data_IF_088606338012
#
_entry.id   IF_088606338012
#
_cell.length_a   1.000
_cell.length_b   1.000
_cell.length_c   1.000
_cell.angle_alpha   90.00
_cell.angle_beta   90.00
_cell.angle_gamma   90.00
#
_symmetry.space_group_name_H-M   'P 1'
#
loop_
_entity.id
_entity.type
_entity.pdbx_description
1 polymer ?
#
# COMPACT_ATOMS: atom_id res chain seq x y z
N UNK A 1 -16.21 -25.74 -11.16
CA UNK A 1 -15.09 -25.24 -10.40
C UNK A 1 -13.72 -26.28 -10.86
N UNK A 2 -13.97 -27.80 -10.62
CA UNK A 2 -12.89 -28.87 -10.64
C UNK A 2 -12.07 -28.34 -12.26
N UNK A 3 -13.04 -28.22 -12.92
CA UNK A 3 -12.64 -28.24 -14.72
C UNK A 3 -11.63 -26.68 -14.67
N UNK A 4 -11.82 -25.69 -14.12
CA UNK A 4 -11.59 -24.58 -14.05
C UNK A 4 -9.68 -24.01 -13.44
N UNK A 5 -9.70 -24.72 -11.67
CA UNK A 5 -9.19 -24.88 -10.64
C UNK A 5 -7.77 -25.74 -10.34
N UNK A 6 -8.79 -26.93 -11.14
CA UNK A 6 -7.87 -28.72 -10.19
C UNK A 6 -7.84 -28.99 -9.40
N UNK A 7 -8.85 -28.84 -8.54
CA UNK A 7 -8.47 -28.91 -6.58
C UNK A 7 -7.96 -30.10 -6.85
N UNK A 8 -8.15 -30.74 -7.45
CA UNK A 8 -8.37 -32.46 -6.82
C UNK A 8 -6.18 -32.41 -7.13
N UNK A 9 -6.18 -32.23 -8.28
CA UNK A 9 -4.51 -32.28 -8.54
C UNK A 9 -4.07 -31.06 -7.71
N UNK A 10 -4.40 -29.94 -6.68
CA UNK A 10 -3.46 -29.27 -6.11
C UNK A 10 -3.93 -29.77 -4.73
N UNK A 11 -4.47 -30.84 -4.49
CA UNK A 11 -4.44 -32.07 -2.99
C UNK A 11 -5.56 -30.73 -2.15
N UNK A 12 -6.48 -29.85 -2.41
CA UNK A 12 -7.38 -29.04 -1.97
C UNK A 12 -9.11 -29.46 -1.91
N UNK A 13 -9.77 -28.18 -1.49
CA UNK A 13 -10.95 -28.58 -1.84
C UNK A 13 -11.54 -26.90 -1.59
N UNK A 14 -12.70 -26.77 -2.28
CA UNK A 14 -13.42 -25.63 -1.84
C UNK A 14 -13.63 -25.12 -0.84
N UNK A 15 -13.98 -25.67 0.52
CA UNK A 15 -13.67 -24.86 2.04
C UNK A 15 -12.47 -24.45 2.37
N UNK A 16 -11.54 -25.26 1.57
CA UNK A 16 -9.85 -25.10 2.13
C UNK A 16 -9.23 -23.69 1.39
N UNK A 17 -9.91 -23.60 0.35
CA UNK A 17 -9.93 -22.35 -0.68
C UNK A 17 -10.36 -21.03 -0.49
N UNK A 18 -11.96 -20.99 0.07
CA UNK A 18 -12.68 -20.43 0.41
C UNK A 18 -12.10 -19.81 1.77
N UNK A 19 -11.78 -20.68 2.43
CA UNK A 19 -11.34 -20.09 4.29
C UNK A 19 -9.64 -19.21 3.44
N UNK A 20 -9.30 -19.95 2.99
CA UNK A 20 -7.79 -19.35 3.21
C UNK A 20 -8.33 -17.84 2.07
N UNK A 21 -8.84 -17.88 1.18
CA UNK A 21 -9.49 -16.40 0.32
C UNK A 21 -9.93 -15.56 1.41
N UNK A 22 -11.12 -16.15 2.40
CA UNK A 22 -11.04 -14.89 3.13
C UNK A 22 -9.81 -14.46 4.39
N UNK A 23 -9.45 -15.66 4.63
CA UNK A 23 -8.03 -15.48 5.49
C UNK A 23 -7.11 -14.06 5.01
N UNK A 24 -6.47 -14.61 3.45
CA UNK A 24 -5.84 -13.21 2.93
C UNK A 24 -6.13 -12.25 2.89
N UNK A 25 -7.76 -11.74 2.35
CA UNK A 25 -8.44 -10.94 2.82
C UNK A 25 -8.87 -10.01 3.88
N UNK A 26 -8.56 -10.47 4.79
CA UNK A 26 -8.59 -9.86 6.26
C UNK A 26 -7.52 -9.12 6.33
N UNK A 27 -6.45 -10.22 5.78
CA UNK A 27 -4.89 -9.84 5.97
C UNK A 27 -4.09 -8.51 5.66
N UNK A 28 -5.40 -8.31 4.31
CA UNK A 28 -4.99 -7.04 3.18
C UNK A 28 -6.19 -5.99 3.05
N UNK A 29 -7.02 -6.69 4.24
CA UNK A 29 -8.17 -5.97 4.03
C UNK A 29 -8.13 -4.08 4.31
N UNK A 30 -6.58 -3.91 5.49
CA UNK A 30 -6.24 -2.84 5.87
C UNK A 30 -6.11 -1.51 4.75
N UNK A 31 -5.17 -2.38 3.73
CA UNK A 31 -5.14 -1.37 2.37
C UNK A 31 -6.06 -0.36 1.88
N UNK A 32 -7.42 -1.08 1.79
CA UNK A 32 -8.79 -0.34 1.69
C UNK A 32 -8.72 1.57 2.72
N UNK A 33 -8.18 1.46 3.22
CA UNK A 33 -8.51 2.43 4.40
C UNK A 33 -6.88 3.31 4.12
N UNK A 34 -5.93 2.33 4.35
CA UNK A 34 -4.59 3.23 4.32
C UNK A 34 -4.11 4.07 3.22
N UNK A 35 -4.21 3.09 1.68
CA UNK A 35 -4.31 3.53 0.92
C UNK A 35 -4.69 4.83 0.17
N UNK A 36 -6.28 4.92 0.62
CA UNK A 36 -7.03 6.47 0.35
C UNK A 36 -5.85 7.40 0.93
N UNK A 37 -5.39 7.17 2.32
CA UNK A 37 -5.20 8.44 3.35
C UNK A 37 -3.54 8.58 3.15
N UNK A 38 -2.71 7.99 2.53
CA UNK A 38 -1.60 8.29 1.21
C UNK A 38 -1.46 9.29 0.57
N UNK A 39 -2.50 8.56 -0.40
CA UNK A 39 -2.83 9.37 -1.58
C UNK A 39 -3.59 10.49 -1.76
N UNK A 40 -4.53 10.76 -0.95
CA UNK A 40 -4.76 11.92 -0.71
C UNK A 40 -4.24 13.01 -0.41
N UNK A 41 -3.32 12.94 0.60
CA UNK A 41 -2.45 13.42 1.18
C UNK A 41 -1.88 14.59 0.09
N UNK A 42 -1.44 14.03 -1.61
CA UNK A 42 -1.43 14.36 -2.57
C UNK A 42 -2.19 15.56 -3.13
N UNK A 43 -3.72 15.40 -2.50
CA UNK A 43 -4.49 15.99 -3.31
C UNK A 43 -5.70 15.27 -4.53
N UNK A 44 -5.76 13.93 -4.47
CA UNK A 44 -6.26 13.22 -4.57
C UNK A 44 -7.55 12.59 -3.85
N UNK A 45 -8.76 12.42 -4.73
CA UNK A 45 -9.86 12.45 -3.71
C UNK A 45 -9.88 11.14 -3.15
N UNK A 46 -10.10 10.95 -1.95
CA UNK A 46 -10.19 10.04 -0.85
C UNK A 46 -10.97 9.00 -1.43
N UNK A 47 -12.63 9.13 -1.81
CA UNK A 47 -12.96 8.00 -2.66
C UNK A 47 -12.43 7.30 -3.92
N UNK A 48 -12.23 8.23 -4.97
CA UNK A 48 -12.01 7.72 -5.81
C UNK A 48 -10.76 7.19 -5.69
N UNK A 49 -10.00 7.44 -4.83
CA UNK A 49 -8.89 6.83 -4.89
C UNK A 49 -9.22 5.13 -3.83
N UNK A 50 -9.54 5.28 -3.29
CA UNK A 50 -10.49 3.80 -2.08
C UNK A 50 -11.42 3.15 -3.62
N UNK A 51 -11.93 3.92 -4.45
CA UNK A 51 -12.54 2.89 -5.49
C UNK A 51 -11.46 1.99 -6.21
N UNK A 52 -10.74 2.81 -6.87
CA UNK A 52 -9.17 2.42 -7.52
C UNK A 52 -8.44 1.54 -7.12
N UNK A 53 -8.26 1.41 -6.05
CA UNK A 53 -7.29 0.76 -4.75
C UNK A 53 -8.68 -1.01 -5.03
N UNK A 54 -9.70 -0.64 -4.28
CA UNK A 54 -10.89 -1.88 -3.99
C UNK A 54 -10.65 -2.71 -6.17
N UNK A 55 -10.81 -2.01 -7.19
CA UNK A 55 -11.43 -2.35 -8.39
C UNK A 55 -9.97 -2.95 -8.93
N UNK A 56 -8.72 -2.33 -9.23
CA UNK A 56 -7.33 -2.58 -9.21
C UNK A 56 -7.46 -3.83 -8.69
N UNK A 57 -7.37 -3.96 -7.44
CA UNK A 57 -6.82 -5.41 -6.35
C UNK A 57 -7.74 -6.64 -6.92
N UNK A 58 -9.35 -6.22 -7.32
CA UNK A 58 -9.91 -7.32 -7.56
C UNK A 58 -9.81 -7.63 -9.29
N UNK A 59 -9.44 -6.66 -10.00
CA UNK A 59 -8.79 -6.90 -11.70
C UNK A 59 -7.67 -8.23 -11.17
N UNK A 60 -6.84 -7.55 -10.09
CA UNK A 60 -5.68 -8.41 -10.21
C UNK A 60 -5.30 -9.83 -9.99
N UNK A 61 -6.34 -10.02 -8.52
CA UNK A 61 -6.57 -10.94 -8.08
C UNK A 61 -7.79 -12.23 -9.24
N UNK A 62 -8.35 -11.62 -9.77
CA UNK A 62 -8.60 -12.38 -10.87
C UNK A 62 -8.14 -12.90 -11.65
N UNK A 63 -7.27 -11.55 -12.51
CA UNK A 63 -6.43 -12.41 -13.26
C UNK A 63 -5.40 -13.31 -13.18
N UNK A 64 -4.96 -13.29 -11.75
CA UNK A 64 -4.02 -13.95 -11.11
C UNK A 64 -4.66 -15.80 -10.81
N UNK A 65 -6.12 -15.01 -10.55
CA UNK A 65 -6.70 -16.59 -10.56
C UNK A 65 -6.90 -17.32 -11.54
N UNK A 66 -7.65 -16.48 -12.64
CA UNK A 66 -7.73 -17.34 -14.04
C UNK A 66 -6.74 -17.51 -14.76
N UNK A 67 -5.31 -17.05 -14.89
CA UNK A 67 -4.13 -17.08 -15.80
C UNK A 67 -3.78 -17.82 -14.87
N UNK A 68 -3.24 -16.97 -13.89
CA UNK A 68 -2.04 -18.24 -13.36
C UNK A 68 -2.21 -19.41 -12.71
N UNK A 69 -3.61 -19.72 -11.91
CA UNK A 69 -3.80 -20.74 -11.04
C UNK A 69 -3.49 -20.87 -10.14
N UNK A 70 -3.13 -19.28 -9.30
CA UNK A 70 -2.21 -19.53 -8.39
C UNK A 70 -3.12 -18.73 -6.89
N UNK A 71 -3.19 -18.56 -5.53
CA UNK A 71 -4.07 -18.41 -4.58
C UNK A 71 -3.11 -16.82 -4.12
N UNK A 72 -2.80 -15.63 -4.83
CA UNK A 72 -1.70 -15.02 -4.73
C UNK A 72 -2.64 -13.73 -5.13
N UNK A 73 -3.13 -13.14 -3.63
CA UNK A 73 -3.72 -12.39 -3.45
C UNK A 73 -2.98 -10.59 -4.11
N UNK A 74 -3.80 -9.67 -5.10
CA UNK A 74 -2.76 -8.70 -5.01
C UNK A 74 -3.39 -7.27 -4.61
N UNK A 75 -2.78 -6.63 -4.25
CA UNK A 75 -3.05 -5.17 -3.40
C UNK A 75 -1.80 -4.43 -3.58
N UNK A 76 -1.86 -3.18 -3.81
CA UNK A 76 -1.14 -2.06 -4.12
C UNK A 76 0.68 -1.98 -2.82
N UNK A 77 1.07 -2.55 -3.26
CA UNK A 77 2.57 -1.96 -2.13
C UNK A 77 2.64 -0.93 -1.55
N UNK A 78 2.27 -0.93 -0.12
CA UNK A 78 2.35 0.51 0.66
C UNK A 78 3.72 1.16 0.30
N UNK A 79 5.22 0.09 0.86
CA UNK A 79 6.23 1.05 0.36
C UNK A 79 6.65 1.96 -1.05
N UNK A 80 6.22 1.55 -1.83
CA UNK A 80 5.60 2.60 -3.31
C UNK A 80 4.51 3.43 -3.13
N UNK A 81 3.84 3.49 -2.92
CA UNK A 81 2.88 4.23 -2.49
C UNK A 81 3.44 5.73 -1.61
N UNK A 82 4.29 5.27 -0.75
CA UNK A 82 4.32 6.08 0.17
C UNK A 82 6.33 6.85 -0.19
N UNK A 83 6.57 5.99 -1.37
CA UNK A 83 7.28 7.03 -2.59
C UNK A 83 7.02 8.16 -2.97
N UNK A 84 6.13 7.14 -3.51
CA UNK A 84 5.11 8.08 -4.29
C UNK A 84 4.74 9.76 -3.65
N UNK A 85 3.98 9.51 -2.50
CA UNK A 85 3.44 10.50 -2.02
C UNK A 85 4.29 11.30 -1.72
N UNK A 86 5.75 11.15 -1.04
CA UNK A 86 6.73 11.75 0.23
C UNK A 86 7.59 12.11 -0.53
N UNK A 87 8.29 11.17 -1.40
CA UNK A 87 9.37 11.03 -2.48
C UNK A 87 9.23 12.05 -3.51
N UNK A 88 8.01 11.53 -4.34
CA UNK A 88 8.11 12.10 -5.69
C UNK A 88 6.86 12.86 -5.62
N UNK A 89 5.91 13.44 -4.93
CA UNK A 89 4.61 14.41 -4.83
C UNK A 89 5.15 15.51 -4.03
N UNK A 90 5.99 15.26 -2.64
CA UNK A 90 6.46 16.21 -1.88
C UNK A 90 7.57 16.42 -1.84
N UNK A 91 8.82 15.69 -1.79
CA UNK A 91 10.17 15.31 -1.93
C UNK A 91 10.50 16.34 -3.45
N UNK A 92 10.30 15.47 -4.22
CA UNK A 92 10.66 16.09 -5.86
C UNK A 92 9.54 17.30 -6.67
N UNK A 93 8.91 17.77 -5.65
CA UNK A 93 7.37 18.61 -5.78
C UNK A 93 6.63 18.29 -7.48
N UNK A 94 6.61 16.96 -7.66
CA UNK A 94 5.74 16.68 -8.69
C UNK A 94 4.21 16.76 -8.69
N UNK A 95 3.22 17.06 -9.30
CA UNK A 95 1.79 17.16 -8.65
C UNK A 95 1.29 15.65 -9.09
N UNK A 96 0.59 15.55 -8.43
CA UNK A 96 0.05 13.79 -8.62
C UNK A 96 -0.39 12.73 -10.03
N UNK A 97 -0.68 13.67 -10.97
CA UNK A 97 -1.07 13.54 -12.40
C UNK A 97 0.30 13.35 -12.59
N UNK A 98 1.64 14.27 -12.73
CA UNK A 98 2.90 13.82 -12.92
C UNK A 98 3.59 12.79 -12.57
N UNK A 99 3.11 12.34 -11.52
CA UNK A 99 3.56 10.78 -10.53
C UNK A 99 2.65 9.60 -10.78
N UNK A 100 1.73 9.58 -11.31
CA UNK A 100 0.44 8.68 -12.35
C UNK A 100 1.82 8.83 -13.40
N UNK A 101 1.69 9.77 -13.87
CA UNK A 101 2.74 9.51 -15.47
C UNK A 101 3.92 8.87 -15.57
N UNK A 102 4.56 9.28 -14.25
CA UNK A 102 5.98 8.34 -13.62
C UNK A 102 5.93 6.95 -13.44
N UNK A 103 5.08 6.77 -12.58
CA UNK A 103 4.66 5.38 -12.54
C UNK A 103 3.92 4.86 -13.82
N UNK A 104 3.23 4.93 -14.80
CA UNK A 104 3.08 4.31 -15.65
C UNK A 104 4.02 3.96 -16.79
N UNK A 105 4.81 5.21 -16.99
CA UNK A 105 6.30 5.12 -17.35
C UNK A 105 6.96 3.86 -17.16
N UNK A 106 6.66 3.85 -15.56
CA UNK A 106 7.75 2.97 -14.89
C UNK A 106 7.47 1.35 -15.49
N UNK A 107 6.09 1.31 -15.09
CA UNK A 107 5.00 0.22 -15.18
C UNK A 107 5.33 -0.44 -17.09
N UNK A 108 5.24 0.55 -17.45
CA UNK A 108 5.72 -0.18 -18.88
C UNK A 108 7.26 -0.62 -19.75
N UNK A 109 8.01 0.08 -18.65
CA UNK A 109 9.54 -0.36 -18.32
C UNK A 109 9.83 -1.60 -17.83
N UNK A 110 8.95 -1.65 -16.55
CA UNK A 110 8.94 -3.29 -15.91
C UNK A 110 8.51 -4.45 -16.62
N UNK A 111 6.92 -4.15 -17.80
CA UNK A 111 6.51 -5.16 -18.63
C UNK A 111 7.60 -5.71 -19.59
N UNK A 112 8.35 -4.54 -20.34
CA UNK A 112 9.56 -4.97 -20.87
C UNK A 112 10.48 -5.89 -20.51
N UNK A 113 10.70 -4.82 -19.16
CA UNK A 113 11.93 -6.12 -18.30
C UNK A 113 11.51 -7.70 -18.16
N UNK A 114 10.03 -7.80 -17.53
CA UNK A 114 9.59 -8.95 -17.40
C UNK A 114 9.28 -9.65 -18.44
N UNK A 115 9.12 -9.33 -19.78
CA UNK A 115 9.13 -10.27 -20.94
C UNK A 115 10.21 -10.77 -21.18
N UNK A 116 11.36 -9.82 -20.78
CA UNK A 116 13.04 -10.42 -21.40
C UNK A 116 13.21 -11.55 -20.10
N UNK A 117 14.69 -11.85 -20.29
CA UNK A 117 15.36 -12.65 -19.70
C UNK A 117 16.40 -11.68 -18.43
N UNK A 118 16.37 -10.00 -18.53
CA UNK A 118 16.89 -9.39 -18.09
C UNK A 118 16.52 -9.38 -16.45
N UNK A 119 14.97 -9.44 -16.24
CA UNK A 119 14.82 -9.47 -14.76
C UNK A 119 15.00 -10.44 -13.91
N UNK A 120 15.38 -11.74 -14.42
CA UNK A 120 16.61 -13.02 -14.06
C UNK A 120 17.52 -12.87 -14.05
N UNK A 121 18.58 -11.50 -14.60
CA UNK A 121 19.61 -11.08 -14.64
C UNK A 121 20.11 -10.20 -13.48
N UNK A 122 19.31 -8.80 -13.46
CA UNK A 122 18.76 -8.05 -12.52
C UNK A 122 19.12 -8.59 -11.11
N UNK A 123 17.73 -9.31 -10.45
CA UNK A 123 17.59 -10.02 -9.28
C UNK A 123 18.68 -11.13 -9.12
N UNK A 124 19.34 -11.63 -10.01
CA UNK A 124 20.71 -12.49 -9.67
C UNK A 124 21.75 -11.91 -9.25
N UNK A 125 21.69 -10.98 -10.03
CA UNK A 125 22.92 -9.83 -9.94
C UNK A 125 23.17 -9.15 -8.65
N UNK A 126 21.53 -9.03 -7.60
CA UNK A 126 21.85 -8.41 -6.25
C UNK A 126 22.43 -9.76 -5.54
N UNK A 127 23.40 -9.40 -4.30
CA UNK A 127 23.75 -9.75 -3.62
C UNK A 127 22.86 -10.14 -2.05
N UNK A 128 22.60 -11.66 -1.89
CA UNK A 128 21.73 -12.23 -0.94
C UNK A 128 21.14 -10.81 0.42
N UNK A 129 22.40 -10.32 1.28
CA UNK A 129 22.50 -9.55 2.35
C UNK A 129 21.68 -7.92 1.57
N UNK A 130 21.91 -7.54 0.60
CA UNK A 130 21.23 -5.96 -0.16
C UNK A 130 19.99 -6.65 -0.34
N UNK A 131 19.40 -7.85 -0.75
CA UNK A 131 17.93 -8.03 -0.74
C UNK A 131 17.48 -8.08 0.33
N UNK A 132 17.99 -8.62 1.59
CA UNK A 132 17.23 -8.71 2.94
C UNK A 132 17.33 -7.14 3.50
N UNK A 133 18.11 -6.30 3.22
CA UNK A 133 18.35 -4.92 3.35
C UNK A 133 17.00 -4.10 3.07
N UNK A 134 16.97 -4.79 1.82
CA UNK A 134 15.59 -3.67 0.81
C UNK A 134 14.34 -3.78 1.79
N UNK A 135 13.89 -5.32 1.84
CA UNK A 135 12.94 -5.91 3.00
C UNK A 135 12.81 -5.21 3.93
N UNK A 136 14.14 -5.06 5.07
CA UNK A 136 14.05 -4.20 6.32
C UNK A 136 13.97 -2.84 6.40
N UNK A 137 14.81 -2.26 5.09
CA UNK A 137 14.64 -0.75 4.82
C UNK A 137 12.97 0.03 4.80
N UNK A 138 12.51 -1.19 3.65
CA UNK A 138 10.88 -0.53 3.43
C UNK A 138 9.88 -0.75 4.73
N UNK A 139 10.48 -2.11 5.51
CA UNK A 139 9.97 -1.71 6.53
C UNK A 139 9.96 -0.73 7.59
N UNK A 140 11.28 -0.82 7.77
CA UNK A 140 11.81 1.02 8.51
C UNK A 140 11.03 2.19 8.07
N UNK A 141 10.47 2.24 6.92
CA UNK A 141 10.34 3.81 6.44
C UNK A 141 8.91 3.47 6.46
N UNK A 142 7.99 2.39 6.61
CA UNK A 142 6.74 2.23 6.57
C UNK A 142 6.80 2.93 8.29
N UNK A 143 6.97 2.12 8.70
CA UNK A 143 7.38 2.23 10.56
C UNK A 143 7.43 3.54 10.52
N UNK A 144 8.17 4.15 10.43
CA UNK A 144 8.84 5.88 10.71
C UNK A 144 7.27 6.69 9.96
N UNK A 145 6.84 6.76 9.06
CA UNK A 145 5.38 7.01 8.31
C UNK A 145 4.71 6.77 9.42
N UNK A 146 4.26 5.60 9.74
CA UNK A 146 3.05 5.15 11.18
C UNK A 146 3.05 5.77 12.25
N UNK A 147 4.64 6.18 12.86
CA UNK A 147 5.08 6.88 14.05
C UNK A 147 4.95 8.53 13.77
N UNK A 148 4.97 9.14 12.54
CA UNK A 148 4.56 10.56 12.21
C UNK A 148 3.42 10.52 12.22
N UNK A 149 2.50 9.79 11.24
CA UNK A 149 0.93 10.13 11.19
C UNK A 149 0.16 9.60 12.33
N UNK A 150 0.88 8.53 13.16
CA UNK A 150 0.28 8.83 15.08
C UNK A 150 0.68 9.92 15.62
N UNK A 151 1.12 10.88 15.18
CA UNK A 151 1.43 12.22 15.96
C UNK A 151 2.59 11.73 17.05
N UNK A 152 3.37 10.51 17.15
CA UNK A 152 4.09 10.17 18.40
C UNK A 152 5.47 10.94 17.79
N UNK A 153 6.00 10.64 16.49
CA UNK A 153 7.32 11.71 16.04
C UNK A 153 6.48 12.85 15.14
N UNK A 154 6.75 13.90 15.81
CA UNK A 154 7.04 15.26 14.85
C UNK A 154 7.59 15.56 14.13
N UNK A 155 7.62 16.69 13.23
CA UNK A 155 9.29 17.51 12.67
C UNK A 155 8.91 18.78 13.34
N UNK A 156 10.35 18.34 14.06
CA UNK A 156 10.71 19.38 15.00
C UNK A 156 12.12 20.49 14.54
N UNK A 157 12.74 21.15 15.24
CA UNK A 157 13.70 21.54 14.95
C UNK A 157 14.87 20.96 14.98
N UNK A 158 15.40 19.88 15.13
CA UNK A 158 16.17 19.10 15.23
C UNK A 158 15.86 17.85 14.26
N UNK A 159 15.18 18.08 13.29
CA UNK A 159 14.51 16.96 12.49
C UNK A 159 13.38 16.33 12.65
N UNK A 160 13.16 15.43 14.09
CA UNK A 160 12.63 14.43 14.56
C UNK A 160 12.44 14.99 16.18
N UNK A 161 11.56 15.17 16.54
CA UNK A 161 11.20 15.27 18.21
C UNK A 161 10.03 14.37 18.26
N UNK A 162 10.13 13.17 19.92
CA UNK A 162 9.41 12.76 19.98
C UNK A 162 8.14 14.25 20.78
N UNK A 163 7.18 13.88 20.06
CA UNK A 163 5.02 14.55 20.68
C UNK A 163 5.51 13.69 21.96
N UNK A 164 4.25 14.49 22.42
CA UNK A 164 3.80 14.21 24.06
C UNK A 164 3.11 12.98 23.66
N UNK A 165 3.59 11.84 24.47
CA UNK A 165 3.03 10.09 24.15
C UNK A 165 1.87 10.12 24.74
N UNK A 166 1.49 11.16 25.78
CA UNK A 166 0.28 11.24 26.58
C UNK A 166 -1.06 11.88 25.73
N UNK A 167 -0.77 12.16 24.60
CA UNK A 167 -1.53 12.64 23.97
C UNK A 167 -2.44 12.01 23.10
N UNK A 168 -4.34 12.25 22.93
CA UNK A 168 -5.16 10.92 22.90
C UNK A 168 -4.40 9.80 21.35
N UNK A 169 -4.74 10.91 20.56
CA UNK A 169 -3.74 10.04 19.16
C UNK A 169 -2.94 8.87 19.88
N UNK A 170 -1.60 9.49 20.08
CA UNK A 170 -0.57 8.89 20.22
C UNK A 170 -0.86 7.82 21.19
N UNK A 171 -1.31 8.27 22.43
CA UNK A 171 -1.54 6.91 23.37
C UNK A 171 -2.33 5.83 22.54
N UNK A 172 -3.71 6.25 21.55
CA UNK A 172 -4.42 5.24 21.27
C UNK A 172 -3.43 4.48 20.24
N UNK A 173 -3.00 4.94 19.39
CA UNK A 173 -1.17 4.31 18.38
C UNK A 173 -1.04 3.31 19.06
N UNK A 174 -0.22 3.68 20.61
CA UNK A 174 0.37 2.48 21.38
C UNK A 174 -0.43 1.55 21.54
N UNK A 175 -1.40 1.78 22.55
CA UNK A 175 -2.24 0.81 22.42
C UNK A 175 -3.25 -0.51 21.30
N UNK A 176 -2.79 0.31 20.18
CA UNK A 176 -3.38 -0.71 18.93
C UNK A 176 -2.21 -1.27 18.47
N UNK A 177 -1.02 -0.53 18.96
CA UNK A 177 0.24 -1.36 18.07
C UNK A 177 0.39 -2.96 19.53
N UNK A 178 0.13 -2.14 20.31
CA UNK A 178 0.16 -3.27 21.70
C UNK A 178 -0.61 -4.66 21.62
N UNK A 179 -1.86 -4.18 21.19
CA UNK A 179 -3.23 -5.27 20.76
C UNK A 179 -2.44 -5.75 19.41
N UNK A 180 -2.21 -5.45 18.22
CA UNK A 180 -1.88 -5.70 17.43
C UNK A 180 -0.61 -6.72 17.58
N UNK A 181 0.24 -6.68 18.27
CA UNK A 181 1.49 -7.33 18.63
C UNK A 181 1.25 -8.36 19.28
N UNK A 182 0.04 -8.39 20.00
CA UNK A 182 -0.48 -9.63 21.02
C UNK A 182 -0.91 -10.74 19.99
N UNK A 183 -1.89 -10.30 19.47
CA UNK A 183 -2.76 -10.72 18.46
C UNK A 183 -1.58 -11.13 17.57
N UNK A 184 -0.83 -10.96 16.55
CA UNK A 184 0.66 -11.08 15.69
C UNK A 184 1.05 -12.49 16.68
N UNK A 185 1.43 -12.44 17.70
CA UNK A 185 2.02 -13.24 18.88
C UNK A 185 1.88 -14.51 18.61
N UNK A 186 -0.11 -14.24 19.31
CA UNK A 186 -0.56 -15.52 19.36
C UNK A 186 -0.99 -16.40 18.19
N UNK A 187 -0.24 -15.76 16.69
CA UNK A 187 -0.83 -16.04 14.90
C UNK A 187 -2.18 -16.10 14.71
N UNK A 188 -2.53 -15.04 15.02
CA UNK A 188 -4.54 -14.98 15.27
C UNK A 188 -4.59 -14.20 13.36
N UNK A 189 -5.31 -14.98 12.52
CA UNK A 189 -5.52 -15.19 11.41
C UNK A 189 -5.82 -13.63 11.28
N UNK A 190 -5.72 -12.42 10.50
CA UNK A 190 -6.40 -11.17 10.87
C UNK A 190 -5.84 -10.49 11.45
N UNK A 191 -5.04 -10.83 12.46
CA UNK A 191 -4.38 -10.12 13.22
C UNK A 191 -4.28 -8.40 13.09
N UNK A 192 -4.18 -7.78 12.29
CA UNK A 192 -3.76 -6.39 11.78
C UNK A 192 -5.08 -5.84 11.62
N UNK A 193 -6.25 -6.38 10.99
CA UNK A 193 -7.61 -6.18 10.20
C UNK A 193 -8.04 -6.35 11.80
N UNK A 194 -8.27 -7.08 13.03
CA UNK A 194 -8.95 -7.12 14.40
C UNK A 194 -8.26 -5.98 15.12
N UNK A 195 -6.43 -5.95 15.26
CA UNK A 195 -6.55 -4.58 15.91
C UNK A 195 -6.88 -3.28 15.46
N UNK A 196 -7.01 -3.50 14.09
CA UNK A 196 -7.45 -1.48 13.62
C UNK A 196 -9.08 -1.34 13.98
N UNK A 197 -9.87 -2.58 14.18
CA UNK A 197 -11.14 -2.31 14.51
C UNK A 197 -11.06 -2.38 16.02
N UNK A 198 -10.24 -3.12 16.80
CA UNK A 198 -10.49 -2.94 18.13
C UNK A 198 -9.96 -1.31 18.59
N UNK A 199 -8.70 -1.20 17.94
CA UNK A 199 -8.34 0.37 18.00
C UNK A 199 -9.16 1.49 18.03
N UNK A 200 -10.23 0.98 16.71
CA UNK A 200 -11.02 2.30 16.34
C UNK A 200 -12.26 2.43 17.41
N UNK A 201 -12.79 1.20 18.11
CA UNK A 201 -13.53 1.21 19.00
C UNK A 201 -13.34 1.68 20.66
N UNK A 202 -11.90 1.20 20.75
CA UNK A 202 -11.29 2.05 21.42
C UNK A 202 -11.01 3.78 21.44
N UNK A 203 -10.75 3.87 20.09
CA UNK A 203 -11.06 5.62 20.27
C UNK A 203 -11.95 6.56 20.02
N UNK A 204 -12.72 5.50 20.06
CA UNK A 204 -14.32 6.56 20.39
C UNK A 204 -14.98 7.12 21.64
N UNK A 205 -14.34 6.28 22.36
CA UNK A 205 -14.35 6.63 24.04
C UNK A 205 -13.53 7.73 24.22
N UNK A 206 -12.49 7.24 23.40
CA UNK A 206 -11.14 8.47 23.97
C UNK A 206 -11.63 10.01 23.17
N UNK A 207 -12.60 9.89 22.49
CA UNK A 207 -12.89 11.12 21.77
C UNK A 207 -11.64 11.52 20.52
N UNK A 208 -11.27 10.09 20.12
CA UNK A 208 -10.31 10.69 18.87
C UNK A 208 -11.21 10.07 17.98
N UNK A 209 -11.44 8.81 17.60
CA UNK A 209 -12.23 8.42 16.64
C UNK A 209 -13.84 8.92 16.66
N UNK A 210 -14.18 10.03 16.00
CA UNK A 210 -15.24 10.78 15.91
C UNK A 210 -16.36 10.54 14.71
N UNK A 211 -17.66 9.53 14.75
CA UNK A 211 -18.25 9.38 14.25
C UNK A 211 -19.31 10.34 13.91
N UNK A 212 -19.40 11.25 14.47
CA UNK A 212 -20.10 12.09 13.72
C UNK A 212 -20.31 12.75 12.23
N UNK A 213 -19.11 12.49 11.93
CA UNK A 213 -19.43 12.78 10.21
C UNK A 213 -19.08 11.90 9.26
N UNK A 214 -19.77 10.20 9.90
CA UNK A 214 -19.64 9.38 8.85
C UNK A 214 -21.19 9.18 8.49
N UNK A 215 -21.13 10.12 7.27
CA UNK A 215 -22.11 9.58 6.44
C UNK A 215 -21.74 8.64 5.14
N UNK A 216 -23.11 7.66 5.71
CA UNK A 216 -22.60 6.61 4.22
C UNK A 216 -23.72 7.38 3.05
N UNK A 217 -22.98 8.34 2.54
CA UNK A 217 -23.57 8.93 1.07
C UNK A 217 -22.88 7.99 0.00
N UNK A 218 -23.73 7.18 -1.03
CA UNK A 218 -23.34 6.49 -2.43
C UNK A 218 -23.03 7.58 -3.18
N UNK A 219 -23.66 9.18 -2.79
CA UNK A 219 -23.41 9.87 -3.57
C UNK A 219 -22.68 10.44 -3.84
N UNK A 220 -21.98 10.35 -5.27
CA UNK A 220 -20.61 10.67 -6.10
C UNK A 220 -19.69 10.07 -5.70
N UNK A 221 -20.11 8.59 -5.45
CA UNK A 221 -19.12 7.41 -6.04
C UNK A 221 -18.81 7.05 -7.35
N UNK A 222 -17.66 7.95 -7.81
CA UNK A 222 -16.65 7.84 -8.95
C UNK A 222 -15.75 7.68 -8.83
N UNK A 223 -14.88 6.97 -9.61
CA UNK A 223 -13.77 6.84 -10.22
C UNK A 223 -13.03 7.63 -11.51
N UNK A 224 -13.80 8.56 -11.71
CA UNK A 224 -13.42 9.93 -12.46
C UNK A 224 -12.90 10.79 -12.40
N UNK A 225 -12.85 11.16 -11.40
CA UNK A 225 -11.55 12.33 -10.70
C UNK A 225 -9.84 11.93 -10.55
N UNK A 226 -9.37 10.59 -10.64
CA UNK A 226 -8.72 10.28 -10.59
C UNK A 226 -8.19 9.00 -12.00
N UNK A 227 -9.46 8.81 -12.16
CA UNK A 227 -9.24 7.90 -13.87
C UNK A 227 -8.63 8.53 -14.61
N UNK A 228 -7.30 7.98 -15.36
CA UNK A 228 -6.64 8.31 -16.28
C UNK A 228 -6.81 10.12 -16.26
N UNK A 229 -6.03 10.44 -15.37
CA UNK A 229 -5.53 11.77 -14.85
C UNK A 229 -4.33 11.72 -14.92
N UNK A 230 -3.47 11.41 -16.12
CA UNK A 230 -2.16 11.16 -16.43
C UNK A 230 -1.66 12.76 -16.62
N UNK A 231 -0.90 13.60 -16.55
CA UNK A 231 0.00 14.70 -17.01
C UNK A 231 1.43 14.53 -17.33
N UNK A 232 1.41 14.11 -18.92
CA UNK A 232 2.83 14.46 -19.24
C UNK A 232 3.86 15.55 -19.26
N UNK A 233 2.74 16.56 -19.23
CA UNK A 233 3.03 18.31 -19.61
C UNK A 233 3.93 18.26 -18.22
N UNK A 234 5.23 18.79 -18.69
CA UNK A 234 5.69 19.44 -17.89
C UNK A 234 6.76 18.18 -17.18
N UNK A 235 6.80 17.07 -17.31
CA UNK A 235 7.59 16.15 -16.76
C UNK A 235 9.11 16.29 -16.76
N UNK A 236 9.48 17.78 -17.86
CA UNK A 236 10.89 17.36 -17.65
C UNK A 236 10.83 19.04 -16.99
N UNK A 237 10.40 19.88 -16.46
CA UNK A 237 10.16 20.77 -16.29
C UNK A 237 11.59 20.73 -14.62
N UNK A 238 11.44 19.64 -14.00
CA UNK A 238 12.32 19.51 -13.08
C UNK A 238 13.70 18.89 -13.00
N UNK A 239 13.95 19.13 -14.64
CA UNK A 239 15.24 17.83 -15.14
C UNK A 239 14.96 16.55 -15.37
N UNK A 240 15.78 16.22 -16.22
CA UNK A 240 16.13 14.69 -16.78
C UNK A 240 16.57 14.42 -15.48
N UNK A 241 17.21 14.59 -14.85
CA UNK A 241 17.86 13.41 -13.61
C UNK A 241 17.31 13.22 -12.47
N UNK A 242 15.82 14.00 -11.49
CA UNK A 242 15.16 13.47 -10.92
C UNK A 242 14.16 12.69 -11.55
N UNK A 243 13.47 12.77 -12.82
CA UNK A 243 12.70 12.05 -13.53
C UNK A 243 13.06 10.38 -13.91
N UNK A 244 14.03 10.46 -14.54
CA UNK A 244 15.47 9.24 -14.65
C UNK A 244 14.85 8.39 -13.40
N UNK A 245 15.80 9.25 -12.21
CA UNK A 245 16.07 9.09 -10.64
C UNK A 245 14.50 8.07 -10.09
N UNK A 246 13.53 8.86 -10.61
CA UNK A 246 11.86 8.43 -10.05
C UNK A 246 11.16 7.12 -10.57
N UNK A 247 11.90 6.88 -12.19
CA UNK A 247 11.41 5.94 -12.82
C UNK A 247 12.18 4.65 -12.54
N UNK A 248 13.44 4.60 -12.45
CA UNK A 248 14.28 4.03 -12.27
C UNK A 248 14.27 3.34 -10.88
N UNK A 249 13.80 4.07 -10.25
CA UNK A 249 13.58 3.65 -8.69
C UNK A 249 12.26 2.53 -8.77
N UNK A 250 11.41 3.11 -9.05
CA UNK A 250 9.99 2.29 -9.30
C UNK A 250 10.04 1.48 -10.11
N UNK A 251 10.65 1.00 -11.02
CA UNK A 251 11.06 0.08 -11.94
C UNK A 251 11.65 -0.93 -10.84
N UNK A 252 12.89 -0.80 -10.23
CA UNK A 252 13.67 -1.43 -9.98
C UNK A 252 13.12 -2.04 -8.19
N UNK A 253 12.00 -1.31 -7.77
CA UNK A 253 11.01 -1.63 -6.99
C UNK A 253 9.85 -2.77 -7.48
N UNK A 254 9.41 -2.59 -8.45
CA UNK A 254 8.40 -3.48 -9.22
C UNK A 254 9.01 -4.55 -9.50
N UNK A 255 10.72 -4.75 -9.59
CA UNK A 255 11.44 -5.96 -9.95
C UNK A 255 11.38 -6.82 -8.79
N UNK A 256 11.37 -6.72 -7.79
CA UNK A 256 11.83 -6.80 -6.16
C UNK A 256 10.58 -7.30 -5.29
N UNK A 257 9.29 -6.81 -5.86
CA UNK A 257 7.52 -7.02 -4.73
C UNK A 257 7.14 -8.25 -6.30
#
# INVERSE_FOLDING_TARGET
>A
MEKLFQLKKHNTNVRTEVIGGLTTFFAMAYIIFVNPNFLSQTGMDHTAVMLATCVSAAIGCFLTAFMANVPFAQAPGMGLNAFFTYTICFGMGYTWQQGLAIVFISGLIFLAISISPIRKQIIDSIPAPLKAAISAGIGLFICLIGLLNAGIVTAGNNLLDLSSITSGPALLALIGLIITGILMAWKVKGALFIGILVTTVIGIPMGVTNLSNVSISFEGISIAPTFFKLSFVGLLSKGILPLLTAIVTFAMCDCFV
#
